data_IF_552666073219
#
_entry.id   IF_552666073219
#
_cell.length_a   1.000
_cell.length_b   1.000
_cell.length_c   1.000
_cell.angle_alpha   90.00
_cell.angle_beta   90.00
_cell.angle_gamma   90.00
#
_symmetry.space_group_name_H-M   'P 1'
#
loop_
_entity.id
_entity.type
_entity.pdbx_description
1 polymer ?
#
# COMPACT_ATOMS: atom_id res chain seq x y z
N UNK A 1 -2.15 -1.44 28.41
CA UNK A 1 -2.06 -2.46 28.02
C UNK A 1 -1.31 -2.26 26.45
N UNK A 2 0.08 -3.35 26.70
CA UNK A 2 0.68 -3.20 25.28
C UNK A 2 -0.28 -3.32 24.67
N UNK A 3 0.12 -3.18 23.30
CA UNK A 3 -0.69 -3.14 22.43
C UNK A 3 -0.47 -4.49 21.38
N UNK A 4 -0.82 -5.40 21.16
CA UNK A 4 -0.52 -7.01 20.70
C UNK A 4 -0.22 -6.64 19.05
N UNK A 5 0.61 -6.68 18.40
CA UNK A 5 0.85 -6.93 17.45
C UNK A 5 0.55 -7.49 16.11
N UNK A 6 0.31 -8.92 17.10
CA UNK A 6 -0.12 -9.84 16.26
C UNK A 6 -1.65 -9.80 15.94
N UNK A 7 -2.14 -8.83 16.25
CA UNK A 7 -4.00 -9.14 16.23
C UNK A 7 -4.16 -7.31 15.59
N UNK A 8 -3.25 -7.16 14.68
CA UNK A 8 -3.17 -5.87 14.31
C UNK A 8 -4.26 -6.37 12.65
N UNK A 9 -4.89 -5.52 11.97
CA UNK A 9 -5.72 -5.58 10.64
C UNK A 9 -5.33 -4.32 9.92
N UNK A 10 -5.48 -4.79 8.47
CA UNK A 10 -5.16 -3.66 7.40
C UNK A 10 -6.69 -3.86 6.73
N UNK A 11 -7.13 -2.45 7.13
CA UNK A 11 -8.20 -2.80 5.90
C UNK A 11 -8.18 -1.55 4.56
N UNK A 12 -8.37 -1.99 3.50
CA UNK A 12 -7.90 -1.33 2.47
C UNK A 12 -8.82 -0.75 1.21
N UNK A 13 -9.13 0.46 1.09
CA UNK A 13 -10.63 0.67 0.09
C UNK A 13 -10.30 1.38 -0.73
N UNK A 14 -10.80 1.46 -2.27
CA UNK A 14 -10.76 2.66 -3.24
C UNK A 14 -11.06 3.74 -2.84
N UNK A 15 -10.80 4.84 -3.40
CA UNK A 15 -11.73 6.09 -2.95
C UNK A 15 -12.23 6.63 -4.08
N UNK A 16 -13.73 6.59 -3.18
CA UNK A 16 -14.78 7.14 -4.86
C UNK A 16 -13.97 8.53 -5.63
N UNK A 17 -13.82 9.55 -4.28
CA UNK A 17 -12.84 10.72 -4.79
C UNK A 17 -11.68 10.91 -4.30
N UNK A 18 -10.74 10.92 -5.18
CA UNK A 18 -9.53 11.00 -4.91
C UNK A 18 -9.10 12.00 -3.56
N UNK A 19 -8.25 11.67 -2.79
CA UNK A 19 -7.85 12.59 -1.42
C UNK A 19 -9.02 12.51 -0.37
N UNK A 20 -10.76 11.93 -0.53
CA UNK A 20 -11.64 11.62 0.57
C UNK A 20 -11.31 10.52 0.99
N UNK A 21 -11.26 10.60 2.27
CA UNK A 21 -10.87 9.38 3.48
C UNK A 21 -12.59 8.49 3.31
N UNK A 22 -12.63 7.17 2.63
CA UNK A 22 -13.87 6.06 2.63
C UNK A 22 -14.22 5.72 3.79
N UNK A 23 -15.24 5.46 4.19
CA UNK A 23 -15.92 4.48 5.55
C UNK A 23 -15.06 3.10 5.24
N UNK A 24 -14.54 2.43 6.01
CA UNK A 24 -14.03 0.95 6.26
C UNK A 24 -15.03 -0.03 6.39
N UNK A 25 -15.04 -0.89 6.11
CA UNK A 25 -15.98 -1.97 6.86
C UNK A 25 -15.03 -3.54 7.25
N UNK A 26 -15.89 -4.72 7.03
CA UNK A 26 -15.15 -5.68 7.81
C UNK A 26 -14.98 -6.52 6.34
N UNK A 27 -15.43 -6.03 5.44
CA UNK A 27 -14.78 -6.72 3.69
C UNK A 27 -13.69 -6.34 3.14
N UNK A 28 -13.63 -4.62 3.65
CA UNK A 28 -12.23 -4.44 3.00
C UNK A 28 -10.97 -4.56 4.22
N UNK A 29 -11.00 -5.77 5.21
CA UNK A 29 -10.15 -5.99 5.86
C UNK A 29 -10.00 -7.45 5.57
N UNK A 30 -10.26 -8.40 4.71
CA UNK A 30 -9.76 -9.56 4.38
C UNK A 30 -8.14 -9.89 3.66
N UNK A 31 -7.57 -9.19 3.89
CA UNK A 31 -6.25 -8.92 3.34
C UNK A 31 -5.51 -9.40 4.65
N UNK A 32 -5.03 -10.97 3.95
CA UNK A 32 -3.29 -11.47 5.11
C UNK A 32 -2.23 -10.85 4.79
N UNK A 33 -1.87 -9.64 5.94
CA UNK A 33 -0.62 -9.09 5.72
C UNK A 33 0.06 -9.55 6.83
N UNK A 34 1.10 -9.62 6.60
CA UNK A 34 2.45 -9.60 7.51
C UNK A 34 3.36 -8.75 7.65
N UNK A 35 4.16 -8.05 8.88
CA UNK A 35 4.66 -6.69 8.77
C UNK A 35 4.60 -5.48 8.68
N UNK A 36 3.06 -5.19 9.30
CA UNK A 36 2.24 -4.43 8.98
C UNK A 36 2.79 -3.30 9.91
N UNK A 37 3.22 -2.36 9.58
CA UNK A 37 3.68 -0.34 10.06
C UNK A 37 3.26 0.50 9.64
N UNK A 38 2.93 1.54 10.53
CA UNK A 38 1.96 2.80 9.95
C UNK A 38 3.13 3.93 10.55
N UNK A 39 3.68 4.35 10.35
CA UNK A 39 4.54 5.64 10.37
C UNK A 39 4.23 6.94 10.63
N UNK A 40 3.12 7.42 10.68
CA UNK A 40 3.25 9.28 11.06
C UNK A 40 4.22 10.09 11.23
N UNK A 41 4.80 10.73 10.12
CA UNK A 41 5.74 12.24 9.84
C UNK A 41 4.78 13.19 9.97
N UNK A 42 4.81 13.96 11.02
CA UNK A 42 4.41 15.39 11.03
C UNK A 42 5.47 16.58 11.21
N UNK A 43 5.21 17.09 10.20
CA UNK A 43 5.58 18.60 10.44
C UNK A 43 5.13 20.02 10.97
N UNK A 44 5.86 20.28 11.58
CA UNK A 44 5.44 21.57 12.64
C UNK A 44 5.56 22.76 12.06
N UNK A 45 5.13 23.93 11.59
CA UNK A 45 5.24 25.11 11.71
C UNK A 45 5.42 26.02 12.44
N UNK A 46 6.60 26.19 12.56
CA UNK A 46 7.17 27.44 13.89
C UNK A 46 6.74 29.06 13.56
N UNK A 47 6.16 29.74 14.73
CA UNK A 47 5.61 31.39 14.61
C UNK A 47 6.47 32.21 15.35
N UNK A 48 7.37 32.68 14.87
CA UNK A 48 8.44 33.83 15.37
C UNK A 48 7.96 35.04 15.41
N UNK A 49 7.16 35.59 15.87
CA UNK A 49 6.38 36.79 15.38
C UNK A 49 7.27 37.58 16.95
N UNK A 50 8.07 38.87 16.61
CA UNK A 50 8.81 40.13 17.40
C UNK A 50 7.65 40.31 18.53
N UNK A 51 7.91 40.08 19.70
CA UNK A 51 6.78 40.68 20.84
C UNK A 51 8.50 40.48 22.09
N UNK A 52 7.12 41.70 23.17
CA UNK A 52 8.06 41.95 24.20
C UNK A 52 8.89 41.12 24.93
N UNK A 53 8.54 39.80 25.00
CA UNK A 53 9.01 38.69 25.63
C UNK A 53 9.70 37.37 25.02
N UNK A 54 10.75 36.69 25.48
CA UNK A 54 11.10 35.65 24.81
C UNK A 54 10.78 34.21 24.54
N UNK A 55 9.54 33.84 24.90
CA UNK A 55 8.84 32.73 25.37
C UNK A 55 8.79 32.51 24.13
N UNK A 56 8.59 30.58 23.56
CA UNK A 56 8.41 30.02 22.82
C UNK A 56 7.12 30.07 22.55
N UNK A 57 6.28 30.41 21.21
CA UNK A 57 5.42 30.19 20.58
C UNK A 57 4.78 28.67 20.53
N UNK A 58 3.12 28.26 20.81
CA UNK A 58 2.78 26.98 20.27
C UNK A 58 3.25 26.83 18.51
N UNK A 59 3.91 26.00 18.58
CA UNK A 59 3.88 25.35 16.88
C UNK A 59 2.52 24.94 16.81
N UNK A 60 2.60 25.32 14.94
CA UNK A 60 1.31 24.51 14.03
C UNK A 60 1.36 23.24 13.46
N UNK A 61 0.72 22.43 13.71
CA UNK A 61 1.15 20.96 12.68
C UNK A 61 0.67 21.51 11.54
N UNK A 62 1.44 21.71 10.62
CA UNK A 62 1.52 22.06 9.31
C UNK A 62 1.48 20.68 8.45
N UNK A 63 1.85 19.40 8.51
CA UNK A 63 1.66 18.71 7.54
C UNK A 63 1.45 17.22 8.31
N UNK A 64 0.72 16.62 8.04
CA UNK A 64 0.04 15.23 8.53
C UNK A 64 0.17 14.19 7.45
N UNK A 65 1.24 14.00 7.37
CA UNK A 65 2.06 12.47 6.40
C UNK A 65 1.97 10.88 7.16
N UNK A 66 1.51 9.72 6.71
CA UNK A 66 2.31 8.55 7.38
C UNK A 66 2.22 7.80 6.18
N UNK A 67 3.32 6.92 6.59
CA UNK A 67 4.00 5.57 5.37
C UNK A 67 2.84 4.49 5.79
N UNK A 68 2.63 3.96 5.54
CA UNK A 68 2.06 2.26 5.46
C UNK A 68 2.85 1.53 5.06
N UNK A 69 3.46 0.47 5.54
CA UNK A 69 4.22 -1.10 5.00
C UNK A 69 3.52 -2.34 5.41
N UNK A 70 3.64 -2.91 4.42
CA UNK A 70 3.50 -4.51 4.66
C UNK A 70 3.71 -5.13 3.57
N UNK A 71 4.31 -6.46 3.77
CA UNK A 71 3.79 -7.85 2.96
C UNK A 71 2.84 -8.98 3.16
N UNK A 72 2.58 -9.24 1.72
CA UNK A 72 1.23 -10.43 1.64
C UNK A 72 1.83 -11.18 0.72
N UNK A 73 1.47 -12.62 0.84
CA UNK A 73 1.39 -13.51 0.23
C UNK A 73 0.94 -13.41 -0.86
N UNK A 74 2.11 -14.00 -2.27
CA UNK A 74 1.37 -13.76 -3.65
C UNK A 74 0.79 -15.27 -3.91
N UNK A 75 -0.54 -14.93 -3.80
CA UNK A 75 -1.79 -16.08 -4.42
C UNK A 75 -3.19 -15.56 -4.63
N UNK A 76 -3.70 -16.63 -5.12
CA UNK A 76 -5.14 -16.49 -5.85
C UNK A 76 -6.21 -16.00 -5.01
N UNK A 77 -7.55 -15.74 -5.58
CA UNK A 77 -8.54 -16.06 -4.81
C UNK A 77 -8.87 -17.50 -4.41
N UNK A 78 -8.80 -18.30 -5.45
CA UNK A 78 -8.81 -19.63 -5.72
C UNK A 78 -9.94 -19.55 -6.50
N UNK A 79 -10.63 -19.18 -6.98
CA UNK A 79 -11.81 -18.75 -8.11
C UNK A 79 -11.36 -17.84 -9.31
N UNK A 80 -11.43 -18.82 -10.52
CA UNK A 80 -11.23 -17.49 -11.65
C UNK A 80 -12.57 -16.24 -11.55
N UNK A 81 -11.83 -15.62 -12.00
CA UNK A 81 -12.23 -13.59 -12.30
C UNK A 81 -12.81 -12.90 -10.79
N UNK A 82 -12.37 -13.66 -9.70
CA UNK A 82 -12.43 -13.25 -8.17
C UNK A 82 -11.19 -12.44 -8.60
N UNK A 83 -11.25 -11.45 -8.00
CA UNK A 83 -9.86 -10.49 -7.34
C UNK A 83 -9.53 -11.02 -6.22
N UNK A 84 -7.83 -10.82 -6.39
CA UNK A 84 -7.21 -11.78 -5.05
C UNK A 84 -7.37 -10.99 -4.25
N UNK A 85 -7.60 -10.68 -3.00
CA UNK A 85 -7.81 -9.62 -1.68
C UNK A 85 -6.56 -8.50 -1.43
N UNK A 86 -4.98 -8.74 -1.80
CA UNK A 86 -4.53 -7.97 -1.91
C UNK A 86 -4.94 -6.59 -3.16
N UNK A 87 -5.44 -7.37 -4.24
CA UNK A 87 -5.35 -6.64 -5.63
C UNK A 87 -5.87 -5.14 -5.87
N UNK A 88 -6.47 -4.75 -4.23
CA UNK A 88 -6.80 -3.28 -4.26
C UNK A 88 -5.30 -2.77 -3.82
N UNK A 89 -4.08 -3.33 -2.92
CA UNK A 89 -3.23 -2.89 -2.78
C UNK A 89 -2.91 -2.38 -3.81
N UNK A 90 -2.50 -3.22 -4.92
CA UNK A 90 -1.89 -2.84 -6.65
C UNK A 90 -2.40 -2.01 -7.25
N UNK A 91 -3.78 -1.76 -6.78
CA UNK A 91 -4.71 -0.18 -7.78
C UNK A 91 -3.73 0.73 -7.31
N UNK A 92 -4.00 0.51 -5.52
CA UNK A 92 -2.99 1.79 -5.20
C UNK A 92 -1.84 2.14 -5.68
N UNK A 93 -0.67 1.32 -6.35
CA UNK A 93 0.39 1.13 -6.80
C UNK A 93 0.56 1.64 -8.58
N UNK A 94 -0.78 2.10 -8.87
CA UNK A 94 -0.64 2.22 -10.41
C UNK A 94 -1.18 1.32 -11.66
N UNK A 95 -1.95 0.05 -11.11
CA UNK A 95 -2.15 -0.86 -11.96
C UNK A 95 -3.41 -0.22 -11.88
N UNK A 96 -4.19 -0.82 -13.29
CA UNK A 96 -5.60 -0.65 -13.49
C UNK A 96 -5.49 -2.54 -13.24
N UNK A 97 -6.83 -2.81 -12.52
CA UNK A 97 -7.30 -3.95 -12.80
C UNK A 97 -8.34 -4.19 -14.28
N UNK A 98 -8.39 -5.12 -15.05
CA UNK A 98 -9.14 -6.08 -15.66
C UNK A 98 -9.72 -7.34 -15.27
N UNK A 99 -10.91 -7.41 -15.29
CA UNK A 99 -11.34 -8.97 -14.82
C UNK A 99 -12.09 -9.46 -16.07
N UNK A 100 -11.07 -10.41 -17.10
CA UNK A 100 -11.45 -11.10 -18.01
C UNK A 100 -12.44 -12.37 -17.84
N UNK A 101 -14.11 -11.93 -17.20
CA UNK A 101 -14.90 -12.99 -17.14
C UNK A 101 -14.45 -14.71 -17.78
N UNK A 102 -14.83 -15.60 -17.05
CA UNK A 102 -14.27 -16.78 -17.24
C UNK A 102 -13.06 -17.47 -16.86
N UNK A 103 -12.12 -16.73 -17.11
CA UNK A 103 -10.37 -16.52 -17.31
C UNK A 103 -9.89 -15.60 -15.81
N UNK A 104 -9.43 -14.74 -15.89
CA UNK A 104 -8.67 -14.16 -15.38
C UNK A 104 -8.75 -12.35 -14.58
N UNK A 105 -8.23 -12.05 -13.88
CA UNK A 105 -7.66 -11.10 -13.66
C UNK A 105 -6.20 -10.49 -13.52
N UNK A 106 -6.64 -9.08 -14.88
CA UNK A 106 -5.53 -8.56 -15.09
C UNK A 106 -4.82 -7.60 -14.40
N UNK A 107 -3.54 -7.28 -13.77
CA UNK A 107 -2.93 -6.26 -13.44
C UNK A 107 -2.12 -5.04 -14.41
N UNK A 108 -2.40 -3.96 -14.77
CA UNK A 108 -1.57 -3.25 -15.83
C UNK A 108 -0.87 -2.30 -15.45
N UNK A 109 0.29 -1.80 -15.05
CA UNK A 109 0.82 -0.63 -14.64
C UNK A 109 0.07 0.66 -15.87
N UNK A 110 -0.86 1.79 -15.10
CA UNK A 110 -1.49 2.87 -15.84
C UNK A 110 -0.28 3.75 -15.80
N UNK A 111 -0.68 4.58 -16.62
CA UNK A 111 0.30 6.13 -16.44
C UNK A 111 -1.02 7.57 -16.42
N UNK A 112 -1.94 7.22 -16.34
CA UNK A 112 -2.88 7.89 -16.70
C UNK A 112 -3.50 8.33 -15.06
N UNK A 113 -3.57 9.36 -14.72
CA UNK A 113 -3.36 9.90 -12.91
C UNK A 113 -5.25 9.34 -12.88
N UNK A 114 -5.75 9.73 -13.54
CA UNK A 114 -7.08 9.77 -14.08
C UNK A 114 -7.82 8.22 -13.39
N UNK A 115 -7.21 7.33 -14.73
CA UNK A 115 -6.87 5.58 -14.05
C UNK A 115 -6.73 5.41 -12.75
N UNK A 116 -5.74 6.04 -12.18
CA UNK A 116 -4.99 5.64 -10.78
C UNK A 116 -5.53 6.12 -9.81
N UNK A 117 -6.21 4.74 -9.13
CA UNK A 117 -6.76 4.77 -7.68
C UNK A 117 -5.85 5.59 -6.89
N UNK A 118 -6.90 6.09 -5.96
CA UNK A 118 -5.65 6.41 -4.30
C UNK A 118 -6.80 5.14 -3.54
N UNK A 119 -6.16 4.94 -1.97
CA UNK A 119 -6.84 4.35 -1.19
C UNK A 119 -6.56 5.11 0.29
N UNK A 120 -7.94 4.69 0.53
CA UNK A 120 -7.94 4.59 2.50
C UNK A 120 -7.19 3.31 2.79
N UNK A 121 -6.50 4.12 3.88
CA UNK A 121 -6.19 2.50 4.64
C UNK A 121 -6.25 2.81 5.98
N UNK A 122 -6.83 1.39 6.81
CA UNK A 122 -7.25 1.29 7.79
C UNK A 122 -6.16 0.94 8.83
N UNK A 123 -5.44 1.27 9.77
CA UNK A 123 -4.65 0.53 10.77
C UNK A 123 -5.34 0.09 11.89
N UNK A 124 -5.81 -0.71 12.44
CA UNK A 124 -6.60 -1.19 13.31
C UNK A 124 -5.80 -1.97 14.35
N UNK A 125 -5.57 -1.58 15.35
CA UNK A 125 -4.45 -2.00 16.82
C UNK A 125 -5.31 -1.90 18.02
N UNK A 126 -5.70 -3.09 18.41
CA UNK A 126 -6.23 -3.79 19.97
C UNK A 126 -6.83 -2.48 20.65
N UNK A 127 -7.98 -1.41 19.82
CA UNK A 127 -9.23 -1.00 20.30
C UNK A 127 -8.61 0.38 19.58
N UNK A 128 -7.31 0.71 19.16
CA UNK A 128 -6.85 2.01 18.23
C UNK A 128 -7.08 1.66 16.77
N UNK A 129 -7.60 3.20 16.15
CA UNK A 129 -7.61 3.09 14.47
C UNK A 129 -6.58 4.19 14.50
N UNK A 130 -6.15 3.73 13.14
CA UNK A 130 -5.48 4.99 12.20
C UNK A 130 -5.93 5.12 10.95
N UNK A 131 -6.02 6.02 10.13
CA UNK A 131 -6.90 5.60 9.08
C UNK A 131 -5.54 6.72 8.27
N UNK A 132 -5.53 6.35 7.19
CA UNK A 132 -4.53 6.92 6.28
C UNK A 132 -4.85 7.22 4.80
N UNK A 133 -5.19 8.13 4.20
CA UNK A 133 -6.34 8.46 3.01
C UNK A 133 -5.24 8.94 2.07
N UNK A 134 -6.10 9.32 0.25
CA UNK A 134 -5.29 9.42 -0.60
C UNK A 134 -3.84 9.04 -0.69
N UNK A 135 -3.94 7.40 -0.10
CA UNK A 135 -2.58 7.37 -0.11
C UNK A 135 -2.50 6.32 -1.58
N UNK A 136 -1.23 6.81 -2.36
CA UNK A 136 -0.63 5.38 -3.48
C UNK A 136 1.27 5.12 -3.03
N UNK A 137 0.94 4.34 -3.35
CA UNK A 137 2.67 3.45 -3.11
C UNK A 137 3.38 2.97 -4.32
N UNK A 138 4.27 2.19 -3.82
CA UNK A 138 4.79 0.71 -4.62
C UNK A 138 4.72 -0.20 -4.04
N UNK A 139 5.27 -1.17 -5.43
CA UNK A 139 5.28 -2.30 -5.15
C UNK A 139 6.29 -3.50 -5.42
N UNK A 140 7.22 -4.09 -4.59
CA UNK A 140 8.24 -5.15 -4.97
C UNK A 140 7.21 -6.12 -5.13
N UNK A 141 8.08 -7.51 -5.76
CA UNK A 141 7.71 -8.43 -5.55
C UNK A 141 9.18 -9.32 -5.37
N UNK A 142 9.04 -10.30 -4.13
CA UNK A 142 10.16 -10.73 -3.66
C UNK A 142 9.62 -12.45 -3.85
N UNK A 143 10.87 -13.18 -4.47
CA UNK A 143 10.93 -14.67 -4.71
C UNK A 143 12.36 -15.50 -4.14
N UNK A 144 12.11 -16.12 -3.29
CA UNK A 144 13.13 -16.92 -2.93
C UNK A 144 13.32 -18.36 -3.20
N UNK A 145 14.02 -19.22 -3.79
CA UNK A 145 13.45 -21.25 -3.93
C UNK A 145 12.88 -21.76 -3.01
N UNK A 146 11.87 -22.27 -3.63
CA UNK A 146 11.72 -23.40 -2.04
C UNK A 146 10.62 -22.32 -1.32
N UNK A 147 10.53 -21.31 -1.62
CA UNK A 147 9.81 -20.36 0.14
C UNK A 147 8.53 -19.72 -0.68
N UNK A 148 7.40 -19.07 -0.14
CA UNK A 148 6.49 -18.50 -0.72
C UNK A 148 6.99 -16.84 -1.11
N UNK A 149 7.00 -16.53 -1.97
CA UNK A 149 6.73 -15.21 -2.89
C UNK A 149 5.94 -14.23 -2.12
N UNK A 150 6.66 -13.01 -1.93
CA UNK A 150 5.31 -11.77 -1.73
C UNK A 150 5.69 -10.90 -2.28
N UNK A 151 4.52 -10.03 -2.45
CA UNK A 151 4.90 -8.86 -2.53
C UNK A 151 4.54 -7.49 -0.95
N UNK A 152 5.52 -6.73 -1.49
CA UNK A 152 5.65 -5.78 -0.28
C UNK A 152 5.50 -4.44 -0.80
N UNK A 153 4.43 -3.99 -0.09
CA UNK A 153 4.29 -2.68 -0.11
C UNK A 153 4.48 -1.63 1.00
N UNK A 154 4.63 -0.18 -0.20
CA UNK A 154 5.16 0.96 1.21
C UNK A 154 4.11 2.39 -0.06
N UNK A 155 3.13 2.42 1.61
CA UNK A 155 2.05 3.51 0.70
C UNK A 155 2.39 4.66 1.09
N UNK A 156 2.51 6.07 0.60
CA UNK A 156 2.32 7.12 1.47
C UNK A 156 1.07 7.80 1.33
N UNK A 157 0.36 8.45 2.21
CA UNK A 157 -0.74 8.92 2.20
C UNK A 157 -0.72 10.35 3.72
N UNK A 158 -2.38 10.64 3.57
CA UNK A 158 -2.31 11.80 4.48
C UNK A 158 -2.90 11.38 6.12
N UNK A 159 -2.14 11.53 6.93
CA UNK A 159 -2.56 10.86 8.05
C UNK A 159 -4.00 11.39 8.97
N UNK A 160 -4.71 10.74 9.22
CA UNK A 160 -6.24 11.28 9.93
C UNK A 160 -5.95 10.52 11.21
N UNK A 161 -6.21 11.49 12.25
CA UNK A 161 -6.23 11.34 13.72
C UNK A 161 -6.39 10.07 14.39
N UNK A 162 -5.51 9.22 15.32
CA UNK A 162 -5.83 8.61 15.83
C UNK A 162 -7.12 8.22 16.97
N UNK A 163 -7.83 7.37 16.65
CA UNK A 163 -9.35 7.15 17.51
C UNK A 163 -9.42 5.91 18.11
N UNK A 164 -10.05 6.24 19.21
CA UNK A 164 -10.22 4.43 20.35
C UNK A 164 -11.65 4.01 19.37
N UNK A 165 -10.90 3.15 18.29
CA UNK A 165 -11.79 2.34 17.34
C UNK A 165 -11.80 0.67 17.53
N UNK A 166 -13.72 0.16 17.66
CA UNK A 166 -13.25 -1.57 17.85
C UNK A 166 -12.70 -2.16 16.95
N UNK A 167 -11.99 -3.46 17.01
CA UNK A 167 -11.65 -3.86 15.54
C UNK A 167 -13.01 -4.61 14.68
N UNK A 168 -12.08 -4.61 13.78
CA UNK A 168 -13.34 -4.84 12.73
C UNK A 168 -13.57 -6.30 13.19
N UNK A 169 -14.67 -6.47 13.15
CA UNK A 169 -15.62 -8.23 13.19
C UNK A 169 -15.97 -8.47 11.96
N UNK A 170 -16.42 -9.86 11.62
CA UNK A 170 -16.57 -10.73 10.88
C UNK A 170 -15.98 -10.62 9.14
N UNK A 171 -14.51 -10.34 9.77
CA UNK A 171 -13.73 -10.79 8.56
C UNK A 171 -13.25 -12.06 8.13
N UNK A 172 -12.94 -11.95 6.69
CA UNK A 172 -13.15 -13.46 5.94
C UNK A 172 -11.79 -13.14 5.66
N UNK A 173 -10.86 -14.38 5.87
CA UNK A 173 -9.62 -13.92 5.62
C UNK A 173 -9.32 -15.61 4.27
N UNK A 174 -8.92 -15.56 3.30
CA UNK A 174 -8.15 -15.81 2.46
C UNK A 174 -7.89 -17.55 2.54
N UNK A 175 -8.34 -18.83 2.72
CA UNK A 175 -7.75 -19.90 3.20
C UNK A 175 -7.26 -20.50 1.63
N UNK A 176 -7.03 -20.10 1.06
CA UNK A 176 -5.93 -20.82 -0.26
C UNK A 176 -4.43 -20.22 0.03
N UNK A 177 -3.80 -21.74 0.03
CA UNK A 177 -2.18 -21.45 0.45
C UNK A 177 -1.56 -20.87 -1.07
N UNK A 178 -0.15 -20.11 -0.51
CA UNK A 178 0.22 -19.67 -1.85
C UNK A 178 0.88 -20.41 -2.15
N UNK A 179 1.41 -20.87 -3.68
CA UNK A 179 2.98 -21.57 -3.80
C UNK A 179 3.87 -21.48 -3.78
N UNK A 180 4.55 -22.74 -3.83
CA UNK A 180 6.24 -22.76 -3.62
C UNK A 180 6.43 -22.32 -4.54
N UNK A 181 7.78 -21.16 -4.63
CA UNK A 181 8.39 -20.39 -5.83
C UNK A 181 9.40 -21.47 -6.20
N UNK A 182 8.99 -22.90 -6.79
CA UNK A 182 9.57 -23.79 -7.73
C UNK A 182 9.39 -24.27 -8.74
N UNK A 183 9.79 -25.06 -9.76
CA UNK A 183 9.71 -25.05 -11.27
C UNK A 183 9.25 -23.90 -11.67
N UNK A 184 9.82 -22.43 -11.59
CA UNK A 184 9.44 -21.27 -12.46
C UNK A 184 9.51 -21.21 -13.29
N UNK A 185 10.21 -21.96 -14.35
CA UNK A 185 10.94 -22.23 -15.81
C UNK A 185 11.01 -20.47 -16.15
N UNK A 186 11.84 -19.84 -15.62
CA UNK A 186 12.53 -18.79 -16.26
C UNK A 186 12.97 -18.57 -16.74
N UNK A 187 13.23 -17.94 -17.86
CA UNK A 187 13.76 -17.50 -19.34
C UNK A 187 14.40 -16.56 -19.23
N UNK A 188 15.41 -15.81 -19.64
CA UNK A 188 16.13 -14.69 -20.14
C UNK A 188 16.29 -14.56 -21.79
N UNK A 189 16.04 -13.29 -22.37
CA UNK A 189 16.69 -12.89 -23.64
C UNK A 189 17.41 -12.55 -23.46
N UNK A 190 19.07 -13.03 -24.04
CA UNK A 190 19.91 -11.75 -24.16
C UNK A 190 20.34 -11.62 -25.35
N UNK A 191 19.10 -11.05 -26.35
CA UNK A 191 19.34 -10.90 -28.09
C UNK A 191 18.54 -11.93 -28.68
N UNK A 192 19.81 -12.94 -28.94
CA UNK A 192 19.63 -13.92 -29.84
C UNK A 192 18.88 -15.30 -29.36
N UNK A 193 18.67 -15.71 -28.22
CA UNK A 193 18.10 -16.61 -27.40
C UNK A 193 18.24 -16.45 -26.37
N UNK A 194 17.15 -17.60 -25.99
CA UNK A 194 16.35 -17.70 -24.82
C UNK A 194 17.43 -18.84 -24.24
N UNK A 195 17.22 -18.52 -22.77
CA UNK A 195 18.21 -19.14 -21.74
C UNK A 195 18.33 -19.01 -20.34
N UNK A 196 17.84 -20.40 -20.22
CA UNK A 196 17.54 -20.99 -18.57
C UNK A 196 18.42 -20.78 -17.56
N UNK A 197 18.38 -20.14 -16.96
CA UNK A 197 19.71 -19.61 -15.44
C UNK A 197 19.35 -20.77 -14.16
N UNK A 198 20.24 -21.29 -13.31
CA UNK A 198 19.94 -21.69 -12.30
C UNK A 198 19.88 -20.20 -11.27
N UNK A 199 19.18 -20.48 -10.71
CA UNK A 199 18.59 -19.08 -9.33
C UNK A 199 18.10 -19.19 -8.61
N UNK A 200 18.73 -18.70 -7.20
CA UNK A 200 18.04 -18.77 -5.97
C UNK A 200 16.70 -17.28 -5.61
N UNK A 201 17.00 -16.54 -6.01
CA UNK A 201 15.97 -15.53 -5.74
C UNK A 201 15.91 -14.60 -7.01
N UNK A 202 14.56 -13.72 -7.15
CA UNK A 202 14.30 -12.85 -8.15
C UNK A 202 13.63 -11.92 -7.53
N UNK A 203 13.75 -10.25 -7.48
CA UNK A 203 13.65 -9.23 -7.08
C UNK A 203 12.86 -8.60 -8.07
N UNK A 204 11.64 -8.06 -7.96
CA UNK A 204 10.85 -6.98 -9.14
C UNK A 204 10.92 -6.06 -8.54
N UNK A 205 10.90 -4.86 -8.61
CA UNK A 205 10.44 -3.27 -7.59
C UNK A 205 9.36 -2.62 -8.73
N UNK A 206 8.91 -2.12 -8.49
CA UNK A 206 8.40 -0.86 -9.79
C UNK A 206 8.42 0.23 -9.95
N UNK A 207 9.41 0.79 -8.22
CA UNK A 207 10.24 1.65 -7.96
C UNK A 207 9.42 3.27 -8.30
N UNK A 208 8.20 2.90 -7.96
CA UNK A 208 7.22 3.73 -8.03
C UNK A 208 7.97 5.20 -7.56
N UNK A 209 7.72 6.57 -7.68
CA UNK A 209 8.09 8.13 -7.04
C UNK A 209 7.15 8.42 -6.64
N UNK A 210 6.56 8.55 -6.04
CA UNK A 210 5.17 8.63 -4.88
C UNK A 210 5.37 10.08 -4.08
N UNK A 211 5.03 11.49 -4.57
CA UNK A 211 4.98 12.57 -4.03
C UNK A 211 3.36 12.95 -3.26
N UNK A 212 3.20 13.48 -2.32
CA UNK A 212 2.32 14.02 -1.68
C UNK A 212 2.19 15.38 -2.81
N UNK A 213 0.60 16.09 -2.55
CA UNK A 213 0.52 17.32 -3.61
C UNK A 213 0.15 18.53 -1.99
N UNK A 214 0.81 19.15 -2.15
CA UNK A 214 0.53 20.64 -1.10
C UNK A 214 -0.99 21.21 -1.99
N UNK A 215 -2.12 21.35 -0.92
CA UNK A 215 -3.14 22.18 -1.52
C UNK A 215 -3.85 23.15 -1.03
N UNK A 216 -3.80 24.42 -0.51
CA UNK A 216 -3.71 25.47 0.27
C UNK A 216 -5.17 25.26 0.18
N UNK A 217 -6.40 24.83 -0.53
CA UNK A 217 -7.76 24.87 -0.40
C UNK A 217 -8.08 23.60 0.54
N UNK A 218 -7.60 22.95 0.91
CA UNK A 218 -7.99 21.64 1.62
C UNK A 218 -7.88 21.96 2.78
N UNK A 219 -8.59 21.54 3.44
CA UNK A 219 -8.57 21.77 5.18
C UNK A 219 -7.41 21.28 5.81
N UNK A 220 -6.76 20.31 5.27
CA UNK A 220 -5.52 19.65 5.69
C UNK A 220 -4.20 20.46 5.40
N UNK A 221 -4.19 21.26 4.40
CA UNK A 221 -3.03 21.50 3.19
C UNK A 221 -2.51 20.36 1.95
N UNK A 222 -3.22 19.25 2.24
CA UNK A 222 -2.63 18.47 1.10
C UNK A 222 -4.02 17.51 0.06
N UNK A 223 -3.53 16.92 -1.16
CA UNK A 223 -4.74 16.74 -1.84
C UNK A 223 -5.01 15.09 -1.93
N UNK A 224 -3.82 14.50 -2.31
CA UNK A 224 -3.27 12.92 -2.18
C UNK A 224 -1.93 12.47 -3.07
N UNK A 225 -1.25 11.46 -2.97
CA UNK A 225 -0.34 11.46 -3.54
C UNK A 225 -0.63 10.70 -4.86
N UNK A 226 0.78 11.10 -5.14
CA UNK A 226 0.94 10.75 -6.91
C UNK A 226 2.14 10.02 -7.11
N UNK A 227 2.02 9.31 -8.43
CA UNK A 227 3.20 8.71 -8.72
C UNK A 227 3.43 9.30 -9.84
N UNK A 228 4.75 10.04 -9.67
CA UNK A 228 5.07 10.86 -11.08
C UNK A 228 6.28 10.35 -11.60
N UNK A 229 7.02 8.90 -11.48
CA UNK A 229 7.41 8.52 -12.04
C UNK A 229 7.66 6.95 -11.82
N UNK A 230 8.57 5.91 -12.73
CA UNK A 230 8.56 4.45 -12.28
C UNK A 230 9.89 4.29 -12.80
N UNK A 231 10.66 3.67 -12.06
CA UNK A 231 11.75 3.13 -12.90
C UNK A 231 12.03 1.56 -12.46
N UNK A 232 10.98 0.80 -13.18
CA UNK A 232 11.02 -0.93 -12.65
C UNK A 232 12.61 -1.36 -13.09
N UNK A 233 13.12 -2.57 -11.21
CA UNK A 233 14.08 -3.17 -11.94
C UNK A 233 13.95 -3.94 -11.27
N UNK A 234 15.29 -5.28 -11.18
CA UNK A 234 15.12 -6.59 -10.54
C UNK A 234 16.41 -6.82 -10.13
N UNK A 235 16.48 -7.59 -9.24
CA UNK A 235 17.64 -8.50 -9.36
C UNK A 235 17.26 -10.08 -9.22
N UNK A 236 18.23 -10.82 -9.86
CA UNK A 236 18.67 -12.22 -9.99
C UNK A 236 19.54 -13.23 -9.29
N UNK A 237 19.64 -13.85 -8.69
CA UNK A 237 21.08 -14.66 -7.47
C UNK A 237 20.43 -15.80 -7.88
#
# INVERSE_FOLDING_TARGET
>A
MALIRRKRQLAAKVESTKGTAETLSASDAGILVEDLTCEPDFTFAERNPLRSDLSTMPSMAARKVATVTCRVEVKGSGTADTPPSWGVLLKGCGFRETINSGTSVVYEPDSDDDDTDTLTLGFYNDGRAVVVYGARGNVSLECTANGVCYFVFTFTGIYQDTTDTAMLSGITYESTLPPQFRSANLTLNFGSAWSSGVFSSLTLDMANEVVLRDNANASNGLSYAMITGRDPGGTID
#
